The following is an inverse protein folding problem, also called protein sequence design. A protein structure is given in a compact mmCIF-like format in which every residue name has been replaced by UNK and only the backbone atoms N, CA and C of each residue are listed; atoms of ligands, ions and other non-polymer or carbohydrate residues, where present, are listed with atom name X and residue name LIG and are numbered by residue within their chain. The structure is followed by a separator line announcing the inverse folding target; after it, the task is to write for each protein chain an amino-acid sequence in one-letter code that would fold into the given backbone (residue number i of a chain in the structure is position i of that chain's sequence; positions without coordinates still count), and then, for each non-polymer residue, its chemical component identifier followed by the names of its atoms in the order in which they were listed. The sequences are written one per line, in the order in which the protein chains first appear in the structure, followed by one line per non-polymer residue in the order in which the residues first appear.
data_IF_805864798869
#
_entry.id   IF_805864798869
#
_cell.length_a   1.000
_cell.length_b   1.000
_cell.length_c   1.000
_cell.angle_alpha   90.00
_cell.angle_beta   90.00
_cell.angle_gamma   90.00
#
_symmetry.space_group_name_H-M   'P 1'
#
loop_
_entity.id
_entity.type
_entity.pdbx_description
1 polymer ?
#
# COMPACT_ATOMS: atom_id res chain seq x y z
N UNK A 1 16.58 56.42 2.06
CA UNK A 1 17.18 55.02 1.69
C UNK A 1 16.99 53.70 2.38
N UNK A 2 17.15 53.62 3.82
CA UNK A 2 18.08 52.71 5.03
C UNK A 2 16.25 52.26 5.24
N UNK A 3 15.12 52.55 5.51
CA UNK A 3 13.87 51.35 5.87
C UNK A 3 13.37 50.67 4.68
N UNK A 4 13.78 51.10 2.99
CA UNK A 4 13.56 49.87 2.11
C UNK A 4 14.17 48.76 2.27
N UNK A 5 16.14 48.62 2.57
CA UNK A 5 16.70 47.44 3.06
C UNK A 5 16.24 46.50 3.91
N UNK A 6 15.31 46.97 5.09
CA UNK A 6 15.11 46.23 6.00
C UNK A 6 13.94 45.25 5.68
N UNK A 7 13.10 45.40 4.96
CA UNK A 7 12.22 44.88 4.59
C UNK A 7 12.35 43.54 3.26
N UNK A 8 13.66 43.58 2.85
CA UNK A 8 14.09 42.86 1.62
C UNK A 8 14.68 41.82 2.04
N UNK A 9 15.27 41.77 3.56
CA UNK A 9 15.93 40.70 4.51
C UNK A 9 14.80 39.63 5.13
N UNK A 10 13.44 40.27 5.20
CA UNK A 10 12.51 39.33 6.13
C UNK A 10 11.66 38.47 4.97
N UNK A 11 12.19 38.89 3.93
CA UNK A 11 11.36 37.74 2.31
C UNK A 11 11.41 36.32 2.70
N UNK A 12 12.94 36.12 2.67
CA UNK A 12 13.66 34.67 2.56
C UNK A 12 13.01 33.83 3.96
N UNK A 13 13.38 34.76 4.94
CA UNK A 13 12.70 34.13 6.33
C UNK A 13 11.55 33.26 6.23
N UNK A 14 10.35 33.70 5.73
CA UNK A 14 8.95 33.20 5.97
C UNK A 14 8.55 32.15 4.69
N UNK A 15 9.93 31.99 3.90
CA UNK A 15 9.72 30.52 3.09
C UNK A 15 10.22 29.20 4.16
N UNK A 16 10.84 29.33 4.69
CA UNK A 16 11.38 27.96 5.75
C UNK A 16 10.16 27.50 6.64
N UNK A 17 9.41 28.56 6.70
CA UNK A 17 7.81 27.74 7.94
C UNK A 17 6.98 26.82 7.53
N UNK A 18 7.23 26.74 5.67
CA UNK A 18 6.39 25.93 5.22
C UNK A 18 7.21 24.84 5.31
N UNK A 19 7.16 23.61 6.30
CA UNK A 19 7.86 22.49 6.91
C UNK A 19 7.83 21.17 6.31
N UNK A 20 7.73 21.31 4.91
CA UNK A 20 8.24 20.59 3.70
C UNK A 20 9.04 19.41 3.93
N UNK A 21 8.90 18.47 4.62
CA UNK A 21 9.74 16.95 4.73
C UNK A 21 9.88 16.38 3.52
N UNK A 22 10.35 16.37 2.50
CA UNK A 22 10.56 15.55 1.66
C UNK A 22 10.41 14.00 2.44
N UNK A 23 9.24 12.93 1.54
CA UNK A 23 9.03 11.78 2.00
C UNK A 23 10.33 10.99 2.47
N UNK A 24 10.99 10.52 3.56
CA UNK A 24 11.61 10.12 3.60
C UNK A 24 11.77 8.38 3.27
N UNK A 25 12.88 7.51 3.02
CA UNK A 25 12.20 5.71 2.69
C UNK A 25 11.97 6.12 4.50
N UNK A 26 10.90 4.47 4.92
CA UNK A 26 10.78 4.28 5.96
C UNK A 26 11.91 3.42 6.95
N UNK A 27 11.71 3.53 7.99
CA UNK A 27 13.07 2.81 8.62
C UNK A 27 12.07 1.33 8.89
N UNK A 28 13.03 0.46 9.28
CA UNK A 28 12.60 -0.90 9.09
C UNK A 28 13.38 -1.50 10.03
N UNK A 29 12.57 -2.11 11.21
CA UNK A 29 13.28 -2.93 12.63
C UNK A 29 14.25 -4.22 11.78
N UNK A 30 14.01 -4.42 10.65
CA UNK A 30 15.16 -5.68 9.81
C UNK A 30 15.33 -5.23 9.02
N UNK A 31 16.55 -6.02 8.46
CA UNK A 31 17.17 -5.78 7.27
C UNK A 31 16.68 -6.96 6.24
N UNK A 32 16.33 -8.03 6.73
CA UNK A 32 16.26 -9.26 5.80
C UNK A 32 15.10 -9.33 6.12
N UNK A 33 14.16 -9.90 4.91
CA UNK A 33 12.92 -10.42 4.56
C UNK A 33 12.56 -11.31 3.48
N UNK A 34 11.95 -12.10 3.84
CA UNK A 34 11.26 -13.52 2.98
C UNK A 34 9.81 -12.83 2.94
N UNK A 35 9.60 -12.78 1.44
CA UNK A 35 8.32 -12.18 1.20
C UNK A 35 7.48 -13.71 0.61
N UNK A 36 6.87 -14.41 1.59
CA UNK A 36 5.64 -15.62 1.02
C UNK A 36 5.17 -15.02 0.50
N UNK A 37 4.55 -14.83 -0.74
CA UNK A 37 3.19 -14.20 -1.87
C UNK A 37 3.29 -15.29 -3.24
N UNK A 38 2.33 -15.28 -3.90
CA UNK A 38 2.06 -16.05 -5.21
C UNK A 38 2.65 -15.69 -5.82
N UNK A 39 3.74 -16.24 -6.75
CA UNK A 39 4.63 -15.31 -7.31
C UNK A 39 3.87 -14.35 -8.59
N UNK A 40 2.55 -15.10 -9.10
CA UNK A 40 1.66 -14.19 -9.77
C UNK A 40 0.70 -12.99 -9.23
N UNK A 41 1.03 -13.08 -8.13
CA UNK A 41 0.78 -12.11 -7.15
C UNK A 41 0.90 -10.57 -7.30
N UNK A 42 0.01 -9.61 -7.80
CA UNK A 42 0.26 -8.73 -8.58
C UNK A 42 0.58 -7.47 -7.38
N UNK A 43 0.16 -7.88 -5.77
CA UNK A 43 0.29 -6.85 -4.47
C UNK A 43 1.40 -7.59 -4.37
N UNK A 44 1.63 -8.81 -4.51
CA UNK A 44 3.19 -9.01 -3.66
C UNK A 44 3.83 -8.56 -4.48
N UNK A 45 4.23 -8.64 -6.01
CA UNK A 45 4.83 -8.28 -6.83
C UNK A 45 4.89 -6.18 -6.34
N UNK A 46 3.96 -5.64 -6.63
CA UNK A 46 4.54 -4.24 -5.76
C UNK A 46 4.96 -4.30 -4.82
N UNK A 47 4.60 -4.85 -3.52
CA UNK A 47 5.13 -4.74 -2.39
C UNK A 47 6.99 -4.87 -2.28
N UNK A 48 7.32 -6.16 -3.05
CA UNK A 48 8.51 -6.16 -3.43
C UNK A 48 9.33 -5.47 -4.02
N UNK A 49 8.65 -4.97 -4.99
CA UNK A 49 9.61 -3.57 -5.68
C UNK A 49 9.63 -2.31 -4.61
N UNK A 50 8.31 -2.37 -4.04
CA UNK A 50 8.53 -0.95 -3.03
C UNK A 50 9.64 -1.12 -1.75
N UNK A 51 9.34 -2.64 -1.37
CA UNK A 51 10.24 -2.57 -0.12
C UNK A 51 11.64 -2.65 -1.01
N UNK A 52 11.94 -2.94 -2.33
CA UNK A 52 13.86 -3.44 -2.68
C UNK A 52 13.98 -1.82 -2.97
N UNK A 53 12.91 -0.63 -3.45
CA UNK A 53 13.14 0.65 -4.10
C UNK A 53 13.70 1.91 -2.57
N UNK A 54 13.23 1.21 -1.18
CA UNK A 54 14.23 1.51 -0.55
C UNK A 54 15.57 1.69 0.10
N UNK A 55 16.11 0.78 -0.33
CA UNK A 55 17.34 0.23 -0.40
C UNK A 55 18.04 -0.09 1.04
N UNK A 56 17.02 -0.49 1.82
CA UNK A 56 17.24 -0.18 3.39
C UNK A 56 16.87 -2.18 3.76
N UNK A 57 15.81 -3.34 2.85
CA UNK A 57 15.96 -4.62 3.21
C UNK A 57 16.12 -4.87 2.18
N UNK A 58 16.76 -6.08 2.05
CA UNK A 58 17.05 -7.23 1.29
C UNK A 58 15.95 -8.36 1.56
N UNK A 59 15.43 -8.39 -0.02
CA UNK A 59 13.91 -8.87 -0.16
C UNK A 59 14.00 -10.36 -0.51
N UNK A 60 14.13 -11.62 0.21
CA UNK A 60 14.08 -12.86 -0.55
C UNK A 60 12.53 -13.56 -0.64
N UNK A 61 12.48 -14.06 -1.87
CA UNK A 61 11.23 -14.95 -2.52
C UNK A 61 11.73 -16.23 -2.44
N UNK A 62 12.70 -16.87 -2.69
CA UNK A 62 13.46 -18.41 -3.06
C UNK A 62 13.08 -19.02 -1.06
N UNK A 63 12.67 -19.83 -1.32
CA UNK A 63 12.13 -20.75 -0.27
C UNK A 63 13.48 -21.19 1.02
N UNK A 64 14.58 -21.21 0.28
CA UNK A 64 15.31 -21.47 0.51
C UNK A 64 16.51 -20.31 1.65
N UNK A 65 15.75 -19.52 1.62
CA UNK A 65 16.21 -18.14 2.40
C UNK A 65 15.60 -18.11 4.41
N UNK A 66 14.36 -18.97 4.73
CA UNK A 66 12.98 -18.98 5.28
C UNK A 66 14.21 -19.30 6.65
N UNK A 67 15.25 -19.49 6.99
CA UNK A 67 15.90 -19.70 8.36
C UNK A 67 16.83 -18.39 8.59
N UNK A 68 17.42 -17.63 7.37
CA UNK A 68 18.28 -17.07 7.39
C UNK A 68 17.77 -15.46 7.17
N UNK A 69 16.50 -15.15 7.55
CA UNK A 69 15.93 -13.94 7.61
C UNK A 69 15.58 -13.23 8.79
N UNK A 70 15.28 -12.06 9.02
CA UNK A 70 14.77 -11.54 10.63
C UNK A 70 13.59 -11.81 10.21
N UNK A 71 12.56 -11.70 8.99
CA UNK A 71 11.47 -11.51 9.26
C UNK A 71 10.76 -12.40 8.26
N UNK A 72 9.42 -12.95 8.30
CA UNK A 72 8.85 -13.49 7.00
C UNK A 72 7.60 -12.59 7.01
N UNK A 73 7.06 -12.02 5.87
CA UNK A 73 6.11 -11.68 5.40
C UNK A 73 5.35 -13.04 4.69
N UNK A 74 3.89 -13.24 5.50
CA UNK A 74 3.04 -13.95 4.81
C UNK A 74 1.84 -13.14 4.11
N UNK A 75 1.38 -13.40 2.92
CA UNK A 75 0.30 -12.61 2.37
C UNK A 75 -0.51 -14.09 2.35
N UNK A 76 -1.58 -14.08 3.04
CA UNK A 76 -2.40 -14.92 3.38
C UNK A 76 -3.38 -15.31 2.36
N UNK A 77 -3.96 -14.17 2.13
CA UNK A 77 -5.15 -13.69 1.16
C UNK A 77 -5.14 -12.27 0.75
N UNK A 78 -5.20 -12.46 -1.32
CA UNK A 78 -5.56 -11.20 -1.89
C UNK A 78 -6.86 -11.49 -2.53
N UNK A 79 -7.68 -10.53 -1.98
CA UNK A 79 -8.94 -10.94 -3.07
C UNK A 79 -9.69 -10.18 -3.57
N UNK A 80 -10.67 -9.79 -4.83
CA UNK A 80 -11.36 -9.06 -5.47
C UNK A 80 -12.96 -9.29 -4.97
N UNK A 81 -13.52 -8.32 -5.06
CA UNK A 81 -14.58 -8.73 -4.85
C UNK A 81 -15.32 -7.28 -5.51
N UNK A 82 -16.75 -7.75 -6.55
CA UNK A 82 -17.80 -7.06 -6.51
C UNK A 82 -18.91 -6.85 -6.09
N UNK A 83 -19.51 -6.12 -5.48
CA UNK A 83 -21.11 -6.27 -4.97
C UNK A 83 -21.79 -5.10 -5.78
N UNK A 84 -23.02 -5.94 -5.52
CA UNK A 84 -24.06 -4.67 -6.24
C UNK A 84 -24.69 -4.03 -5.40
N UNK A 85 -24.73 -2.79 -5.31
CA UNK A 85 -25.12 -1.84 -3.91
C UNK A 85 -26.00 -0.74 -4.37
N UNK A 86 -26.66 -0.67 -6.15
CA UNK A 86 -27.55 0.19 -6.34
C UNK A 86 -28.36 -0.84 -7.47
N UNK A 87 -29.51 -0.55 -7.45
CA UNK A 87 -30.31 -1.14 -8.46
C UNK A 87 -31.77 0.27 -9.01
N UNK A 88 -31.82 0.05 -10.62
CA UNK A 88 -32.85 1.09 -10.78
C UNK A 88 -34.38 0.61 -10.68
N UNK A 89 -35.41 1.42 -10.94
CA UNK A 89 -36.70 0.73 -10.77
C UNK A 89 -37.07 -0.55 -11.58
N UNK A 90 -36.28 -0.26 -12.49
CA UNK A 90 -36.29 -1.73 -13.46
C UNK A 90 -35.84 -3.33 -12.95
N UNK A 91 -34.68 -2.85 -11.95
CA UNK A 91 -33.95 -4.15 -10.88
C UNK A 91 -32.46 -3.83 -11.73
N UNK A 92 -32.72 -3.44 -12.85
CA UNK A 92 -30.82 -3.26 -13.37
C UNK A 92 -29.76 -2.75 -12.38
N UNK A 93 -28.46 -3.32 -12.73
CA UNK A 93 -27.25 -2.81 -11.62
C UNK A 93 -27.08 -0.77 -12.48
N UNK A 94 -27.24 -0.31 -11.08
CA UNK A 94 -26.91 1.28 -11.40
C UNK A 94 -25.64 1.36 -10.86
N UNK A 95 -25.18 0.30 -10.05
CA UNK A 95 -23.88 0.92 -8.48
C UNK A 95 -23.29 -0.43 -8.78
N UNK A 96 -22.06 -0.71 -8.24
CA UNK A 96 -21.53 -1.64 -7.85
C UNK A 96 -20.37 -1.00 -6.55
N UNK A 97 -20.05 -2.00 -5.50
CA UNK A 97 -18.80 -1.18 -4.91
C UNK A 97 -18.03 -2.58 -5.56
N UNK A 98 -16.65 -1.89 -5.53
CA UNK A 98 -15.24 -2.47 -5.71
C UNK A 98 -14.76 -2.80 -4.39
N UNK A 99 -14.28 -4.33 -4.28
CA UNK A 99 -13.71 -4.67 -2.88
C UNK A 99 -12.33 -4.95 -2.94
N UNK A 100 -10.99 -4.34 -2.83
CA UNK A 100 -9.94 -5.17 -2.40
C UNK A 100 -9.71 -5.75 -0.77
N UNK A 101 -9.85 -6.99 -0.87
CA UNK A 101 -9.28 -7.38 0.96
C UNK A 101 -8.40 -8.03 0.97
N UNK A 102 -7.48 -7.39 1.64
CA UNK A 102 -6.26 -8.40 1.86
C UNK A 102 -5.45 -8.83 3.31
N UNK A 103 -5.35 -10.20 3.63
CA UNK A 103 -4.98 -10.75 4.78
C UNK A 103 -3.25 -10.94 4.53
N UNK A 104 -2.36 -10.22 5.42
CA UNK A 104 -1.04 -10.57 6.08
C UNK A 104 -0.83 -10.42 7.18
N UNK A 105 0.17 -11.65 7.92
CA UNK A 105 1.35 -11.27 8.88
C UNK A 105 2.82 -11.48 9.09
N UNK A 106 3.11 -10.44 9.73
CA UNK A 106 4.52 -10.79 9.89
C UNK A 106 5.07 -11.17 11.51
N UNK A 107 6.08 -12.44 10.86
CA UNK A 107 6.25 -13.52 11.97
C UNK A 107 7.78 -13.34 11.76
N UNK A 108 8.51 -13.88 12.66
CA UNK A 108 10.27 -14.30 12.44
C UNK A 108 10.02 -15.61 12.17
N UNK A 109 11.49 -16.31 12.20
CA UNK A 109 11.52 -17.82 12.05
C UNK A 109 11.59 -18.40 13.13
N UNK A 110 11.86 -17.77 14.79
CA UNK A 110 11.69 -17.97 15.73
C UNK A 110 10.62 -18.13 16.49
N UNK A 111 9.36 -17.91 15.75
CA UNK A 111 7.82 -17.92 15.88
C UNK A 111 7.33 -16.78 17.06
N UNK A 112 8.16 -15.79 16.62
CA UNK A 112 7.44 -14.44 17.24
C UNK A 112 6.34 -13.69 16.47
N UNK A 113 5.65 -12.87 16.48
CA UNK A 113 4.72 -12.11 15.46
C UNK A 113 4.30 -10.72 15.97
N UNK A 114 5.37 -10.34 15.30
CA UNK A 114 5.52 -8.38 14.89
C UNK A 114 4.02 -7.95 14.81
N UNK A 115 3.37 -8.71 13.87
CA UNK A 115 2.25 -8.06 13.37
C UNK A 115 1.41 -9.53 13.27
N UNK A 116 0.77 -9.72 13.82
CA UNK A 116 -0.33 -10.84 13.92
C UNK A 116 -0.97 -10.35 12.46
N UNK A 117 -1.73 -11.83 12.25
CA UNK A 117 -3.11 -11.68 11.05
C UNK A 117 -3.91 -10.41 11.02
N UNK A 118 -3.61 -9.51 10.28
CA UNK A 118 -4.27 -8.58 9.95
C UNK A 118 -4.68 -8.43 8.78
N UNK A 119 -6.21 -8.16 8.86
CA UNK A 119 -6.89 -7.58 7.23
C UNK A 119 -6.76 -5.91 6.81
N UNK A 120 -6.74 -5.79 5.35
CA UNK A 120 -6.67 -4.56 5.34
C UNK A 120 -8.12 -4.76 4.08
N UNK A 121 -8.29 -3.63 4.10
CA UNK A 121 -9.69 -3.35 3.08
C UNK A 121 -10.00 -2.10 2.84
N UNK A 122 -10.05 -2.01 1.20
CA UNK A 122 -9.85 -0.94 0.31
C UNK A 122 -11.44 -1.00 -0.13
N UNK A 123 -12.65 -0.23 -0.25
CA UNK A 123 -13.99 -0.40 -1.25
C UNK A 123 -13.72 1.17 -2.45
N UNK A 124 -14.57 0.89 -3.21
CA UNK A 124 -14.69 2.16 -4.19
C UNK A 124 -16.04 2.02 -4.75
N UNK A 125 -16.83 2.83 -5.27
CA UNK A 125 -18.04 2.95 -5.90
C UNK A 125 -17.99 3.41 -6.71
N UNK A 126 -18.51 2.59 -7.92
CA UNK A 126 -18.02 2.85 -9.34
C UNK A 126 -20.09 3.00 -9.83
N UNK A 127 -20.25 3.45 -10.35
CA UNK A 127 -21.48 3.93 -11.25
C UNK A 127 -21.22 2.56 -12.59
N UNK A 128 -22.39 1.69 -12.66
CA UNK A 128 -22.50 0.83 -13.96
C UNK A 128 -23.42 1.13 -14.61
N UNK A 129 -23.47 1.18 -16.26
CA UNK A 129 -24.12 0.96 -17.40
C UNK A 129 -23.76 0.03 -18.25
N UNK A 130 -24.75 -1.12 -18.51
CA UNK A 130 -24.42 -1.78 -19.90
C UNK A 130 -24.10 -1.09 -21.06
N UNK A 131 -24.67 -0.44 -21.77
CA UNK A 131 -24.31 0.16 -22.79
C UNK A 131 -22.65 0.60 -23.00
N UNK A 132 -21.62 0.86 -21.65
CA UNK A 132 -20.60 1.23 -21.94
C UNK A 132 -19.74 0.13 -21.25
N UNK A 133 -20.21 -0.81 -21.11
CA UNK A 133 -19.29 -2.47 -20.43
C UNK A 133 -17.84 -2.09 -20.54
N UNK A 134 -17.28 -1.96 -21.46
CA UNK A 134 -15.87 -2.19 -22.04
C UNK A 134 -15.32 -1.02 -21.22
N UNK A 135 -15.74 0.26 -21.03
CA UNK A 135 -15.01 1.77 -20.38
C UNK A 135 -15.36 0.97 -19.14
N UNK A 136 -16.10 0.74 -18.71
CA UNK A 136 -16.66 0.27 -16.96
C UNK A 136 -15.24 -0.68 -16.86
N UNK A 137 -14.94 -1.46 -17.54
CA UNK A 137 -14.11 -2.78 -16.82
C UNK A 137 -12.28 -2.30 -17.19
N UNK A 138 -12.17 -1.10 -17.98
CA UNK A 138 -11.28 -0.55 -17.86
C UNK A 138 -11.26 0.53 -16.71
N UNK A 139 -12.06 1.33 -16.20
CA UNK A 139 -12.39 2.04 -14.91
C UNK A 139 -12.06 0.46 -13.88
N UNK A 140 -12.87 0.10 -13.51
CA UNK A 140 -12.74 -0.96 -12.54
C UNK A 140 -11.08 -1.64 -12.32
N UNK A 141 -10.40 -1.62 -13.34
CA UNK A 141 -8.54 -2.25 -13.59
C UNK A 141 -7.77 -1.18 -13.21
N UNK A 142 -8.47 -0.09 -13.00
CA UNK A 142 -7.78 1.51 -12.75
C UNK A 142 -8.11 1.26 -11.08
N UNK A 143 -8.87 0.95 -10.82
CA UNK A 143 -10.01 1.40 -9.41
C UNK A 143 -8.65 0.07 -8.50
N UNK A 144 -8.94 -0.68 -8.94
CA UNK A 144 -8.43 -1.89 -8.88
C UNK A 144 -6.68 -2.07 -8.14
N UNK A 145 -6.08 -1.35 -9.36
CA UNK A 145 -4.68 -0.73 -9.61
C UNK A 145 -4.36 0.48 -8.23
N UNK A 146 -5.22 1.14 -8.04
CA UNK A 146 -5.16 2.40 -7.14
C UNK A 146 -5.65 1.57 -5.59
N UNK A 147 -6.39 1.05 -5.36
CA UNK A 147 -6.89 0.35 -4.25
C UNK A 147 -5.27 -0.50 -3.92
N UNK A 148 -4.50 -1.28 -4.62
CA UNK A 148 -3.38 -2.47 -4.28
C UNK A 148 -2.64 -1.60 -3.57
N UNK A 149 -2.22 -0.34 -4.50
CA UNK A 149 -1.19 0.94 -4.08
C UNK A 149 -1.51 1.31 -2.83
N UNK A 150 -2.55 1.76 -2.50
CA UNK A 150 -2.99 2.10 -1.42
C UNK A 150 -2.48 1.19 -0.20
N UNK A 151 -3.01 0.41 -0.86
CA UNK A 151 -2.85 -1.17 0.53
C UNK A 151 -1.30 -1.57 0.55
N UNK A 152 -0.55 -1.34 -0.32
CA UNK A 152 0.81 -1.75 -0.34
C UNK A 152 1.35 -0.82 0.00
N UNK A 153 1.19 0.67 0.35
CA UNK A 153 1.46 2.13 1.12
C UNK A 153 0.88 1.60 2.87
N UNK A 154 0.00 1.25 3.26
CA UNK A 154 -0.73 0.70 4.44
C UNK A 154 0.16 -0.38 4.99
N UNK A 155 0.96 -1.61 4.11
CA UNK A 155 1.70 -2.52 4.99
C UNK A 155 2.89 -1.85 5.22
N UNK A 156 3.22 -1.04 3.76
CA UNK A 156 4.86 -0.55 4.21
C UNK A 156 4.97 0.37 5.36
N UNK A 157 4.05 1.24 5.61
CA UNK A 157 3.42 1.69 7.19
C UNK A 157 3.66 0.93 8.75
N UNK A 158 3.06 -0.21 8.00
CA UNK A 158 2.98 -0.86 9.54
C UNK A 158 4.00 -1.47 9.57
N UNK A 159 4.84 -2.06 8.55
CA UNK A 159 6.24 -2.84 9.02
C UNK A 159 7.12 -1.76 9.40
N UNK A 160 6.91 -0.49 8.94
CA UNK A 160 7.60 0.64 9.64
C UNK A 160 7.61 0.85 10.92
N UNK A 161 6.17 0.63 11.52
CA UNK A 161 5.54 0.80 12.98
C UNK A 161 6.62 -0.30 13.92
N UNK A 162 7.10 -1.57 13.37
CA UNK A 162 7.38 -2.35 14.12
C UNK A 162 8.30 -1.76 14.37
N UNK A 163 8.99 -1.91 16.15
CA UNK A 163 10.59 -1.38 16.57
C UNK A 163 10.92 -2.68 17.56
N UNK A 164 10.72 -3.78 17.46
CA UNK A 164 11.51 -4.85 18.10
C UNK A 164 10.58 -6.40 18.05
N UNK A 165 11.68 -7.55 17.23
CA UNK A 165 11.50 -8.52 16.49
C UNK A 165 11.11 -8.98 17.67
#
# INVERSE_FOLDING_TARGET
MQRRLVLAGFAPLALSACGFKLRQAPDFAFSTLYLAAGESSPLGNELHRNLKSTGKVTVFRDGKSLNDVDVILDLQQEQRERVVVGLNASGQVRELQLRLRVRFRLRTPQGGEPIPSVELLQTRDISYNETQALAKEAEEALLYRNMQSDIVQQMLRRLAAVKQL
#
